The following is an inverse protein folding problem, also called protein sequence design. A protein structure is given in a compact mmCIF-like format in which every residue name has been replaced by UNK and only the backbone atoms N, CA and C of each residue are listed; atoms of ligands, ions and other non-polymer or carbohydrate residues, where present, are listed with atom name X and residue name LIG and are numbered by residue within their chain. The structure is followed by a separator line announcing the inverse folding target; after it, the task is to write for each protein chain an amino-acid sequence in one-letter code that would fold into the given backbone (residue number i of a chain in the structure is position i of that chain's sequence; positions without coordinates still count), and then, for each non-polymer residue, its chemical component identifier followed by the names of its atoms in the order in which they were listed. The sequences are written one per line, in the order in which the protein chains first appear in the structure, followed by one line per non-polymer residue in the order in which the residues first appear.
data_IF_409251270715
#
_entry.id   IF_409251270715
#
_cell.length_a   1.000
_cell.length_b   1.000
_cell.length_c   1.000
_cell.angle_alpha   90.00
_cell.angle_beta   90.00
_cell.angle_gamma   90.00
#
_symmetry.space_group_name_H-M   'P 1'
#
loop_
_entity.id
_entity.type
_entity.pdbx_description
1 polymer ?
#
# COMPACT_ATOMS: atom_id res chain seq x y z
N UNK A 1 8.04 -18.96 -9.60
CA UNK A 1 9.12 -18.06 -10.75
C UNK A 1 8.98 -16.95 -9.85
N UNK A 2 10.12 -15.74 -9.77
CA UNK A 2 10.32 -14.29 -9.27
C UNK A 2 10.00 -13.57 -10.46
N UNK A 3 8.48 -12.95 -10.25
CA UNK A 3 7.68 -11.91 -10.75
C UNK A 3 8.28 -10.80 -10.70
N UNK A 4 8.65 -10.43 -9.30
CA UNK A 4 9.57 -8.54 -9.58
C UNK A 4 10.56 -9.10 -10.18
N UNK A 5 11.45 -9.78 -10.54
CA UNK A 5 12.96 -10.03 -11.58
C UNK A 5 11.78 -9.73 -13.07
N UNK A 6 11.25 -10.69 -12.77
CA UNK A 6 10.99 -10.92 -14.73
C UNK A 6 10.10 -9.18 -14.98
N UNK A 7 9.70 -8.61 -14.18
CA UNK A 7 8.72 -7.40 -14.56
C UNK A 7 10.02 -6.54 -14.36
N UNK A 8 10.99 -6.29 -13.37
CA UNK A 8 12.12 -5.27 -13.67
C UNK A 8 13.07 -5.56 -14.94
N UNK A 9 13.00 -6.84 -15.37
CA UNK A 9 13.97 -6.99 -16.34
C UNK A 9 13.10 -6.45 -17.44
N UNK A 10 12.12 -6.68 -17.65
CA UNK A 10 11.79 -6.00 -18.79
C UNK A 10 11.16 -4.64 -19.00
N UNK A 11 11.04 -4.44 -17.79
CA UNK A 11 10.93 -2.44 -17.74
C UNK A 11 12.32 -1.64 -17.91
N UNK A 12 13.66 -2.39 -17.34
CA UNK A 12 14.98 -1.82 -17.61
C UNK A 12 15.08 -2.14 -19.28
N UNK A 13 14.51 -2.95 -19.93
CA UNK A 13 15.17 -3.26 -21.74
C UNK A 13 13.82 -2.70 -22.29
N UNK A 14 12.90 -1.74 -22.09
CA UNK A 14 12.01 -1.66 -22.51
C UNK A 14 10.97 -2.71 -23.39
N UNK A 15 10.98 -3.25 -22.61
CA UNK A 15 9.89 -4.58 -23.68
C UNK A 15 8.64 -4.64 -22.81
N UNK A 16 7.77 -4.83 -23.45
CA UNK A 16 6.31 -5.06 -22.87
C UNK A 16 6.19 -6.25 -21.84
N UNK A 17 5.51 -6.00 -20.83
CA UNK A 17 5.22 -6.87 -19.27
C UNK A 17 3.48 -6.89 -19.23
N UNK A 18 3.12 -8.31 -19.23
CA UNK A 18 1.40 -8.20 -18.52
C UNK A 18 1.46 -9.35 -17.57
N UNK A 19 1.14 -9.08 -16.44
CA UNK A 19 1.06 -9.64 -15.29
C UNK A 19 0.25 -9.44 -14.60
N UNK A 20 -0.17 -9.97 -12.80
CA UNK A 20 -0.55 -9.39 -11.80
C UNK A 20 0.77 -8.74 -10.96
N UNK A 21 0.51 -8.12 -10.46
CA UNK A 21 0.95 -6.90 -9.14
C UNK A 21 0.19 -6.74 -7.95
N UNK A 22 0.97 -5.94 -7.27
CA UNK A 22 -0.26 -5.14 -6.04
C UNK A 22 0.78 -4.17 -6.08
N UNK A 23 0.37 -3.06 -5.53
CA UNK A 23 0.30 -1.79 -4.91
C UNK A 23 0.16 -1.16 -3.69
N UNK A 24 0.94 -0.53 -2.63
CA UNK A 24 2.26 0.12 -3.22
C UNK A 24 3.64 -1.08 -2.89
N UNK A 25 3.98 -0.44 -4.06
CA UNK A 25 6.00 -0.86 -4.03
C UNK A 25 6.40 0.01 -4.62
N UNK A 26 7.72 -0.16 -4.49
CA UNK A 26 8.74 0.71 -4.90
C UNK A 26 8.67 0.40 -6.49
N UNK A 27 8.50 -0.70 -7.60
CA UNK A 27 8.46 -0.82 -8.16
C UNK A 27 7.49 -0.11 -9.02
N UNK A 28 6.02 -0.24 -8.56
CA UNK A 28 4.86 0.61 -9.23
C UNK A 28 5.37 1.84 -9.31
N UNK A 29 5.85 2.27 -7.79
CA UNK A 29 6.29 3.37 -8.25
C UNK A 29 7.05 4.20 -8.96
N UNK A 30 8.41 3.48 -9.36
CA UNK A 30 9.46 3.62 -10.28
C UNK A 30 9.06 3.85 -11.97
N UNK A 31 7.70 3.06 -11.78
CA UNK A 31 7.56 2.72 -13.32
C UNK A 31 6.14 3.22 -13.63
N UNK A 32 5.82 3.66 -14.30
CA UNK A 32 4.25 3.90 -15.12
C UNK A 32 3.72 2.88 -15.90
N UNK A 33 2.79 2.23 -15.05
CA UNK A 33 2.33 0.82 -15.93
C UNK A 33 0.90 1.54 -15.96
N UNK A 34 0.15 0.58 -16.70
CA UNK A 34 -1.87 0.85 -16.83
C UNK A 34 -1.79 -0.03 -16.30
N UNK A 35 -2.89 0.28 -14.92
CA UNK A 35 -3.93 -1.12 -14.66
C UNK A 35 -4.44 -1.53 -16.00
N UNK A 36 -4.55 -2.74 -16.42
CA UNK A 36 -5.95 -3.09 -16.83
C UNK A 36 -7.56 -3.42 -16.61
N UNK A 37 -8.64 -3.42 -17.23
CA UNK A 37 -9.93 -3.72 -16.65
C UNK A 37 -9.96 -4.52 -17.46
N UNK A 38 -10.35 -5.46 -16.61
CA UNK A 38 -10.91 -6.39 -17.54
C UNK A 38 -12.67 -6.64 -18.14
N UNK A 39 -13.51 -5.66 -17.75
CA UNK A 39 -15.01 -5.46 -18.08
C UNK A 39 -15.70 -5.98 -17.18
N UNK A 40 -15.35 -6.70 -15.82
CA UNK A 40 -16.15 -7.55 -15.15
C UNK A 40 -15.97 -7.01 -14.07
N UNK A 41 -17.00 -7.05 -13.24
CA UNK A 41 -17.02 -6.82 -11.66
C UNK A 41 -16.35 -8.07 -10.74
N UNK A 42 -16.53 -7.71 -9.39
CA UNK A 42 -16.22 -8.69 -8.52
C UNK A 42 -17.36 -9.85 -8.16
N UNK A 43 -16.60 -10.91 -8.00
CA UNK A 43 -18.23 -12.10 -8.16
C UNK A 43 -18.50 -12.55 -6.87
N UNK A 44 -18.54 -11.72 -6.25
CA UNK A 44 -18.30 -11.65 -4.83
C UNK A 44 -17.87 -12.42 -4.14
N UNK A 45 -17.76 -12.25 -2.62
CA UNK A 45 -17.23 -13.07 -1.62
C UNK A 45 -17.45 -14.45 -1.56
N UNK A 46 -18.71 -14.74 -1.60
CA UNK A 46 -19.03 -16.20 -1.79
C UNK A 46 -18.37 -17.09 -2.44
N UNK A 47 -18.59 -16.65 -3.68
CA UNK A 47 -17.54 -17.50 -4.93
C UNK A 47 -16.48 -17.17 -5.16
N UNK A 48 -15.75 -15.95 -4.61
CA UNK A 48 -14.27 -16.02 -4.26
C UNK A 48 -13.68 -16.92 -3.95
N UNK A 49 -14.18 -17.11 -2.08
CA UNK A 49 -13.91 -17.77 -1.09
C UNK A 49 -13.65 -19.37 -1.62
N UNK A 50 -14.80 -19.72 -2.07
CA UNK A 50 -15.14 -21.20 -2.12
C UNK A 50 -14.72 -21.28 -3.38
N UNK A 51 -14.56 -20.74 -4.48
CA UNK A 51 -14.23 -21.30 -6.04
C UNK A 51 -12.70 -20.64 -6.12
N UNK A 52 -13.02 -19.31 -6.64
CA UNK A 52 -11.53 -18.63 -7.74
C UNK A 52 -10.37 -18.60 -6.65
N UNK A 53 -10.48 -18.86 -5.56
CA UNK A 53 -9.11 -19.21 -4.38
C UNK A 53 -8.79 -20.30 -4.23
N UNK A 54 -9.43 -21.46 -4.95
CA UNK A 54 -9.57 -22.91 -4.83
C UNK A 54 -8.35 -23.51 -5.58
N UNK A 55 -8.00 -24.98 -5.24
CA UNK A 55 -7.36 -25.32 -6.48
C UNK A 55 -8.46 -25.56 -7.63
N UNK A 56 -8.24 -26.20 -8.97
CA UNK A 56 -8.92 -26.22 -10.01
C UNK A 56 -10.09 -27.03 -9.98
N UNK A 57 -9.23 -27.89 -9.58
CA UNK A 57 -10.17 -29.21 -8.96
C UNK A 57 -11.38 -29.26 -8.35
N UNK A 58 -11.64 -28.65 -7.18
CA UNK A 58 -12.49 -27.84 -6.36
C UNK A 58 -13.34 -26.80 -6.74
N UNK A 59 -13.22 -26.41 -8.11
CA UNK A 59 -13.95 -24.86 -8.33
C UNK A 59 -14.56 -25.67 -10.21
N UNK A 60 -15.29 -26.15 -10.17
CA UNK A 60 -15.97 -26.74 -11.20
C UNK A 60 -15.99 -25.89 -12.43
N UNK A 61 -16.54 -24.58 -11.94
CA UNK A 61 -17.17 -23.29 -12.84
C UNK A 61 -17.31 -22.12 -12.38
N UNK A 62 -15.38 -21.65 -12.61
CA UNK A 62 -14.92 -20.83 -12.08
C UNK A 62 -15.78 -19.50 -13.43
N UNK A 63 -16.45 -18.55 -12.64
CA UNK A 63 -16.99 -17.08 -13.10
C UNK A 63 -15.57 -16.11 -13.20
N UNK A 64 -15.72 -15.26 -13.83
CA UNK A 64 -15.20 -14.51 -14.49
C UNK A 64 -15.16 -13.48 -13.49
N UNK A 65 -13.92 -12.59 -12.64
CA UNK A 65 -14.13 -11.68 -11.70
C UNK A 65 -12.92 -10.82 -11.76
N UNK A 66 -13.50 -9.15 -11.65
CA UNK A 66 -12.05 -8.90 -11.04
C UNK A 66 -11.65 -9.11 -9.68
N UNK A 67 -10.45 -8.37 -9.41
CA UNK A 67 -9.82 -7.96 -8.29
C UNK A 67 -10.31 -7.36 -7.19
N UNK A 68 -10.41 -7.70 -5.85
CA UNK A 68 -11.27 -6.58 -4.64
C UNK A 68 -10.25 -5.66 -4.43
N UNK A 69 -10.26 -4.76 -3.95
CA UNK A 69 -9.21 -4.08 -3.14
C UNK A 69 -9.26 -4.37 -1.38
N UNK A 70 -7.78 -5.17 -1.16
CA UNK A 70 -7.75 -5.32 -0.01
C UNK A 70 -7.42 -4.18 1.16
N UNK A 71 -8.01 -4.25 2.28
CA UNK A 71 -7.73 -3.32 3.59
C UNK A 71 -6.59 -3.50 3.73
N UNK A 72 -5.81 -2.47 4.28
CA UNK A 72 -4.96 -2.66 5.01
C UNK A 72 -5.16 -1.88 6.54
N UNK A 73 -4.82 -2.81 8.01
CA UNK A 73 -5.69 -2.11 8.95
C UNK A 73 -4.56 -1.89 10.37
N UNK A 74 -4.62 -0.71 10.80
CA UNK A 74 -3.34 -1.26 11.78
C UNK A 74 -4.11 -1.80 13.13
N UNK A 75 -3.46 -2.71 13.23
CA UNK A 75 -3.87 -3.47 14.80
C UNK A 75 -3.32 -3.37 16.09
N UNK A 76 -3.76 -3.20 16.97
CA UNK A 76 -3.01 -3.25 18.31
C UNK A 76 -3.88 -3.85 19.27
N UNK A 77 -3.24 -3.76 20.46
CA UNK A 77 -3.33 -4.85 21.47
C UNK A 77 -4.84 -3.90 22.14
N UNK A 78 -5.49 -5.07 22.88
CA UNK A 78 -6.47 -4.72 23.98
C UNK A 78 -6.05 -3.95 24.73
N UNK A 79 -4.89 -4.09 25.52
CA UNK A 79 -4.09 -3.04 26.43
C UNK A 79 -3.85 -2.08 25.87
N UNK A 80 -2.96 -1.93 24.55
CA UNK A 80 -2.88 -0.64 23.85
C UNK A 80 -4.17 0.44 23.94
N UNK A 81 -4.90 -0.34 23.17
CA UNK A 81 -6.01 0.79 22.78
C UNK A 81 -6.91 0.90 24.68
N UNK A 82 -7.26 0.15 25.73
CA UNK A 82 -7.42 0.59 26.84
C UNK A 82 -6.47 2.20 27.68
N UNK A 83 -5.04 1.81 26.91
CA UNK A 83 -4.06 2.97 28.37
C UNK A 83 -3.60 3.70 27.09
N UNK A 84 -3.59 3.53 26.17
CA UNK A 84 -3.17 4.13 25.06
C UNK A 84 -3.32 5.89 24.92
N UNK A 85 -5.03 6.12 25.29
CA UNK A 85 -5.07 7.72 25.15
C UNK A 85 -4.47 8.57 23.88
N UNK A 86 -4.62 9.51 23.94
CA UNK A 86 -3.97 10.69 22.41
C UNK A 86 -3.07 9.37 21.42
N UNK A 87 -2.14 8.11 21.84
CA UNK A 87 -1.65 7.79 20.66
C UNK A 87 -2.87 6.80 20.15
N UNK A 88 -4.03 6.16 20.96
CA UNK A 88 -4.60 5.34 20.31
C UNK A 88 -5.58 6.43 19.17
N UNK A 89 -5.72 7.60 19.64
CA UNK A 89 -6.50 8.82 18.49
C UNK A 89 -5.58 9.31 17.20
N UNK A 90 -4.37 8.93 17.74
CA UNK A 90 -3.22 9.53 16.60
C UNK A 90 -3.40 8.55 15.61
N UNK A 91 -2.94 6.81 16.15
CA UNK A 91 -2.98 5.81 15.35
C UNK A 91 -4.44 5.57 14.27
N UNK A 92 -5.83 5.97 15.41
CA UNK A 92 -6.91 5.38 14.59
C UNK A 92 -7.11 6.90 13.08
N UNK A 93 -6.72 7.83 13.33
CA UNK A 93 -7.24 8.79 12.72
C UNK A 93 -5.98 9.06 11.62
N UNK A 94 -5.03 8.11 11.77
CA UNK A 94 -3.72 7.93 10.73
C UNK A 94 -4.42 7.46 9.14
N UNK A 95 -4.30 8.41 8.04
CA UNK A 95 -4.46 7.86 6.87
C UNK A 95 -3.58 7.82 6.04
N UNK A 96 -3.07 6.92 5.32
CA UNK A 96 -1.75 7.03 4.23
C UNK A 96 -2.51 6.78 3.23
N UNK A 97 -2.14 7.95 1.98
CA UNK A 97 -2.17 7.84 0.61
C UNK A 97 -1.72 6.99 -0.14
N UNK A 98 -2.18 6.19 -0.93
CA UNK A 98 -1.40 4.73 -1.08
C UNK A 98 -0.09 5.91 -2.47
N UNK A 99 -0.60 6.68 -2.91
CA UNK A 99 0.63 7.73 -3.80
C UNK A 99 1.34 8.06 -3.05
N UNK A 100 1.68 8.39 -1.97
CA UNK A 100 2.25 9.07 -0.48
C UNK A 100 3.04 7.67 -0.38
N UNK A 101 2.61 6.28 -0.17
CA UNK A 101 3.07 5.25 0.01
C UNK A 101 4.60 4.79 -1.07
N UNK A 102 3.96 4.75 -2.43
CA UNK A 102 4.71 4.00 -3.67
C UNK A 102 5.95 5.49 -3.60
N UNK A 103 5.65 6.57 -3.54
CA UNK A 103 6.71 7.34 -3.15
C UNK A 103 7.98 7.26 -2.01
N UNK A 104 7.69 7.29 -0.79
CA UNK A 104 8.40 6.72 0.35
C UNK A 104 9.05 5.48 -0.03
N UNK A 105 8.45 4.20 -0.68
CA UNK A 105 8.76 3.55 -1.04
C UNK A 105 10.13 3.49 -2.39
N UNK A 106 10.18 4.54 -3.03
CA UNK A 106 11.01 4.47 -4.36
C UNK A 106 11.94 5.43 -3.87
N UNK A 107 12.03 6.36 -2.56
CA UNK A 107 13.13 7.24 -1.68
C UNK A 107 14.08 6.23 -0.79
N UNK A 108 13.14 5.10 -0.30
CA UNK A 108 13.97 4.21 0.14
C UNK A 108 14.84 3.17 -0.44
N UNK A 109 14.29 2.85 -1.40
CA UNK A 109 15.03 1.87 -2.50
C UNK A 109 15.96 2.80 -3.30
N UNK A 110 15.96 4.07 -3.12
CA UNK A 110 16.68 4.65 -4.27
C UNK A 110 17.79 5.40 -3.50
N UNK A 111 17.63 5.83 -2.13
CA UNK A 111 18.52 6.37 -1.31
C UNK A 111 19.07 5.54 -0.21
N UNK A 112 18.81 4.30 -0.39
CA UNK A 112 19.16 3.04 0.87
C UNK A 112 19.11 3.28 1.69
N UNK A 113 17.54 4.43 1.85
CA UNK A 113 17.17 4.91 3.49
C UNK A 113 16.49 4.13 4.33
N UNK A 114 16.88 4.18 5.83
CA UNK A 114 16.38 3.50 6.66
C UNK A 114 14.99 4.21 6.96
N UNK A 115 14.27 3.06 7.83
CA UNK A 115 12.88 3.77 8.35
C UNK A 115 13.19 4.99 8.66
N UNK A 116 13.86 5.45 9.89
CA UNK A 116 14.21 6.80 10.46
C UNK A 116 14.33 7.66 8.95
N UNK A 117 15.36 7.45 8.09
CA UNK A 117 15.35 8.71 7.25
C UNK A 117 13.98 8.75 6.38
N UNK A 118 13.57 7.62 6.01
CA UNK A 118 12.08 7.65 5.50
C UNK A 118 10.68 8.67 6.59
N UNK A 119 10.88 8.41 7.55
CA UNK A 119 10.32 9.24 8.63
C UNK A 119 10.51 10.65 8.32
N UNK A 120 11.91 10.93 8.57
CA UNK A 120 12.05 12.26 8.49
C UNK A 120 11.84 12.99 6.89
N UNK A 121 11.93 12.13 5.60
CA UNK A 121 11.72 12.74 4.31
C UNK A 121 10.39 13.10 3.76
N UNK A 122 9.33 12.24 4.67
CA UNK A 122 7.92 12.23 4.95
C UNK A 122 7.34 13.77 6.17
N UNK A 123 8.40 13.90 6.95
CA UNK A 123 7.42 14.76 7.43
C UNK A 123 7.89 15.96 7.10
N UNK A 124 9.09 16.09 6.38
CA UNK A 124 9.53 17.07 5.85
C UNK A 124 8.72 17.28 4.34
N UNK A 125 8.30 16.63 3.41
CA UNK A 125 8.06 16.84 2.49
C UNK A 125 6.24 16.66 2.12
N UNK A 126 5.75 15.92 2.67
CA UNK A 126 4.42 15.51 3.16
C UNK A 126 3.48 15.94 4.85
N UNK A 127 3.74 17.26 4.19
CA UNK A 127 3.01 18.18 5.66
C UNK A 127 2.06 18.50 5.43
N UNK A 128 0.60 18.42 4.50
CA UNK A 128 -0.09 18.04 4.05
C UNK A 128 -0.99 17.48 4.44
N UNK A 129 -0.32 15.75 4.38
CA UNK A 129 -0.75 14.64 4.36
C UNK A 129 -0.76 14.43 6.61
N UNK A 130 -0.05 14.59 7.14
CA UNK A 130 0.58 14.32 8.63
C UNK A 130 -0.51 15.14 9.77
N UNK A 131 -0.25 16.24 9.33
CA UNK A 131 -0.70 17.49 10.43
C UNK A 131 -2.22 17.46 10.49
N UNK A 132 -2.73 16.54 9.73
CA UNK A 132 -4.29 16.15 9.49
C UNK A 132 -4.90 15.02 11.00
N UNK A 133 -3.33 14.23 11.07
CA UNK A 133 -3.43 13.59 12.25
C UNK A 133 -3.12 13.88 13.40
N UNK A 134 -2.69 14.81 13.75
CA UNK A 134 -1.93 15.64 15.22
C UNK A 134 -3.38 16.86 15.05
N UNK A 135 -2.97 17.51 16.22
CA UNK A 135 -3.49 18.59 16.40
C UNK A 135 -2.37 19.80 15.91
N UNK A 136 -3.05 21.27 16.15
CA UNK A 136 -2.10 22.41 15.45
C UNK A 136 -0.79 22.21 16.23
N UNK A 137 -1.04 22.55 17.69
CA UNK A 137 0.04 22.51 18.72
C UNK A 137 1.07 21.61 18.31
N UNK A 138 0.74 20.22 18.14
CA UNK A 138 1.63 18.94 18.06
C UNK A 138 2.17 19.00 16.49
N UNK A 139 1.60 19.74 15.86
CA UNK A 139 2.22 20.04 14.21
C UNK A 139 3.20 20.85 14.19
N UNK A 140 3.31 22.14 14.93
CA UNK A 140 3.83 23.07 15.10
C UNK A 140 4.98 22.76 15.76
N UNK A 141 4.70 21.92 17.14
CA UNK A 141 5.85 21.19 17.74
C UNK A 141 7.54 20.56 16.73
N UNK A 142 5.99 19.39 15.68
CA UNK A 142 6.84 18.70 15.02
C UNK A 142 8.00 19.31 13.82
N UNK A 143 6.92 20.59 13.33
CA UNK A 143 7.76 21.50 12.39
C UNK A 143 8.54 22.02 13.13
N UNK A 144 8.67 22.47 14.27
CA UNK A 144 9.89 23.53 14.80
C UNK A 144 10.75 22.55 15.01
N UNK A 145 10.99 20.73 15.33
CA UNK A 145 11.76 20.08 15.42
C UNK A 145 12.70 18.84 14.11
N UNK A 146 12.14 19.53 12.92
CA UNK A 146 12.56 19.04 11.79
C UNK A 146 13.45 20.06 11.01
#
# INVERSE_FOLDING_TARGET
RDRDGSMNKALTRNESWFGYYWSPTSLIGKHSLTKVDFGVPFVGKDHWDNCIVKPEKECANPKKSAWTTSVVNTVVTSNFKKNAGVALDYISGRVYPGSVMNKMLVFMDTEKAQGKDAAYEFLEKYSDVWTKWVSPDVAKKIKASL
#
